data_IF_075117379359
#
_entry.id   IF_075117379359
#
_cell.length_a   1.000
_cell.length_b   1.000
_cell.length_c   1.000
_cell.angle_alpha   90.00
_cell.angle_beta   90.00
_cell.angle_gamma   90.00
#
_symmetry.space_group_name_H-M   'P 1'
#
loop_
_entity.id
_entity.type
_entity.pdbx_description
1 polymer ?
#
# COMPACT_ATOMS: atom_id res chain seq x y z
N UNK A 1 -50.28 -8.35 -55.42
CA UNK A 1 -48.82 -7.65 -54.89
C UNK A 1 -49.11 -7.11 -53.70
N UNK A 2 -48.22 -6.79 -52.93
CA UNK A 2 -48.23 -6.21 -51.44
C UNK A 2 -48.52 -6.99 -50.26
N UNK A 3 -48.04 -8.15 -49.48
CA UNK A 3 -47.77 -8.96 -48.53
C UNK A 3 -46.29 -8.61 -48.06
N UNK A 4 -45.76 -8.12 -46.94
CA UNK A 4 -44.31 -8.40 -46.44
C UNK A 4 -43.86 -7.47 -45.73
N UNK A 5 -44.30 -6.68 -45.36
CA UNK A 5 -43.61 -5.33 -44.06
C UNK A 5 -43.90 -5.46 -42.74
N UNK A 6 -44.42 -6.16 -41.97
CA UNK A 6 -44.53 -5.96 -40.74
C UNK A 6 -44.55 -6.88 -39.89
N UNK A 7 -44.05 -7.26 -40.21
CA UNK A 7 -43.27 -9.15 -38.88
C UNK A 7 -41.37 -8.65 -38.19
N UNK A 8 -40.90 -7.57 -38.10
CA UNK A 8 -39.17 -7.34 -37.58
C UNK A 8 -39.44 -6.04 -36.62
N UNK A 9 -40.83 -6.05 -36.01
CA UNK A 9 -40.03 -5.37 -34.71
C UNK A 9 -40.22 -5.77 -33.30
N UNK A 10 -40.64 -7.23 -33.43
CA UNK A 10 -40.92 -7.92 -31.83
C UNK A 10 -39.66 -8.91 -31.21
N UNK A 11 -38.74 -9.17 -32.98
CA UNK A 11 -37.54 -10.06 -32.13
C UNK A 11 -36.34 -8.99 -31.78
N UNK A 12 -36.17 -7.56 -32.12
CA UNK A 12 -34.99 -6.69 -31.86
C UNK A 12 -35.25 -6.54 -30.31
N UNK A 13 -36.82 -6.10 -29.86
CA UNK A 13 -36.81 -6.49 -28.18
C UNK A 13 -36.70 -7.12 -27.69
N UNK A 14 -36.95 -8.69 -27.90
CA UNK A 14 -36.37 -9.68 -27.42
C UNK A 14 -34.95 -9.97 -27.67
N UNK A 15 -34.27 -9.81 -28.28
CA UNK A 15 -32.98 -9.44 -28.55
C UNK A 15 -32.69 -8.47 -27.63
N UNK A 16 -32.74 -7.62 -27.69
CA UNK A 16 -32.40 -6.02 -26.38
C UNK A 16 -32.26 -6.25 -25.19
N UNK A 17 -33.39 -7.15 -24.72
CA UNK A 17 -34.18 -7.39 -23.51
C UNK A 17 -33.27 -9.05 -22.98
N UNK A 18 -32.73 -9.79 -23.51
CA UNK A 18 -32.10 -10.94 -23.47
C UNK A 18 -30.78 -10.39 -23.34
N UNK A 19 -30.34 -9.54 -24.27
CA UNK A 19 -29.20 -8.45 -23.98
C UNK A 19 -28.74 -7.81 -22.58
N UNK A 20 -29.41 -7.20 -22.10
CA UNK A 20 -29.71 -6.42 -20.78
C UNK A 20 -29.85 -7.37 -19.89
N UNK A 21 -30.38 -8.54 -20.21
CA UNK A 21 -30.71 -9.75 -18.98
C UNK A 21 -29.10 -9.92 -19.26
N UNK A 22 -28.21 -10.61 -19.98
CA UNK A 22 -27.05 -10.92 -19.79
C UNK A 22 -25.98 -10.12 -19.23
N UNK A 23 -26.46 -9.12 -19.48
CA UNK A 23 -25.51 -7.58 -19.20
C UNK A 23 -25.54 -7.61 -17.30
N UNK A 24 -26.80 -8.04 -17.08
CA UNK A 24 -26.88 -8.24 -15.86
C UNK A 24 -26.39 -8.80 -15.04
N UNK A 25 -26.56 -10.17 -15.50
CA UNK A 25 -25.91 -11.28 -15.00
C UNK A 25 -24.63 -11.52 -14.86
N UNK A 26 -23.97 -11.24 -15.99
CA UNK A 26 -22.69 -10.42 -16.01
C UNK A 26 -22.12 -9.68 -14.45
N UNK A 27 -22.64 -8.19 -14.79
CA UNK A 27 -22.27 -7.76 -14.23
C UNK A 27 -22.56 -7.77 -12.29
N UNK A 28 -23.76 -8.38 -11.78
CA UNK A 28 -23.70 -9.35 -10.57
C UNK A 28 -22.58 -10.45 -10.18
N UNK A 29 -22.77 -10.88 -11.34
CA UNK A 29 -21.82 -11.81 -11.02
C UNK A 29 -20.17 -11.72 -10.45
N UNK A 30 -19.62 -10.35 -11.34
CA UNK A 30 -18.36 -9.80 -11.30
C UNK A 30 -18.71 -8.80 -10.30
N UNK A 31 -19.32 -8.03 -9.38
CA UNK A 31 -19.90 -7.25 -8.07
C UNK A 31 -19.46 -8.87 -7.15
N UNK A 32 -20.14 -9.79 -6.95
CA UNK A 32 -19.90 -11.11 -6.40
C UNK A 32 -18.95 -11.74 -6.29
N UNK A 33 -17.66 -11.61 -7.63
CA UNK A 33 -16.51 -12.04 -7.45
C UNK A 33 -15.27 -10.92 -6.69
N UNK A 34 -15.82 -9.78 -7.25
CA UNK A 34 -15.11 -8.62 -6.31
C UNK A 34 -14.90 -8.78 -4.90
N UNK A 35 -16.31 -8.77 -4.50
CA UNK A 35 -16.43 -8.75 -3.05
C UNK A 35 -15.71 -9.56 -2.00
N UNK A 36 -15.70 -11.23 -2.64
CA UNK A 36 -15.25 -12.53 -2.04
C UNK A 36 -13.58 -12.21 -1.85
N UNK A 37 -12.99 -12.02 -3.16
CA UNK A 37 -11.48 -11.40 -3.67
C UNK A 37 -11.26 -10.35 -2.36
N UNK A 38 -11.80 -9.05 -2.00
CA UNK A 38 -11.60 -8.07 -1.23
C UNK A 38 -11.91 -9.12 0.63
N UNK A 39 -12.41 -9.47 0.90
CA UNK A 39 -12.63 -10.03 1.89
C UNK A 39 -11.55 -11.37 2.53
N UNK A 40 -10.49 -11.96 0.98
CA UNK A 40 -9.85 -12.67 0.84
C UNK A 40 -8.23 -12.11 1.14
N UNK A 41 -8.27 -11.01 0.57
CA UNK A 41 -7.38 -10.29 0.57
C UNK A 41 -7.37 -9.17 1.24
N UNK A 42 -6.96 -8.90 2.31
CA UNK A 42 -7.30 -7.85 3.35
C UNK A 42 -5.66 -6.74 3.22
N UNK A 43 -5.85 -6.19 2.38
CA UNK A 43 -4.48 -5.05 2.66
C UNK A 43 -4.46 -3.91 3.56
N UNK A 44 -3.44 -3.91 4.31
CA UNK A 44 -3.21 -2.57 4.87
C UNK A 44 -1.99 -1.71 5.03
N UNK A 45 -2.28 -0.20 4.57
CA UNK A 45 -0.92 0.74 4.58
C UNK A 45 -1.07 0.83 6.15
N UNK A 46 -1.21 0.72 7.10
CA UNK A 46 -0.73 1.04 8.12
C UNK A 46 -0.50 0.10 9.30
N UNK A 47 0.76 -0.58 8.44
CA UNK A 47 1.42 -1.76 8.92
C UNK A 47 3.17 -1.32 9.33
N UNK A 48 2.56 -0.67 10.82
CA UNK A 48 3.70 -0.31 11.73
C UNK A 48 4.80 -0.91 12.60
N UNK A 49 6.08 -1.54 12.68
CA UNK A 49 7.05 -1.97 13.60
C UNK A 49 7.36 -1.27 14.58
N UNK A 50 6.61 -1.39 15.80
CA UNK A 50 7.67 -0.99 16.73
C UNK A 50 8.40 -2.19 17.56
N UNK A 51 9.77 -1.45 17.32
CA UNK A 51 10.88 -1.83 17.88
C UNK A 51 11.46 -1.24 19.49
N UNK A 52 11.91 -1.94 20.12
CA UNK A 52 12.01 -1.22 21.82
C UNK A 52 13.54 -1.13 21.62
N UNK A 53 13.82 -0.50 21.32
CA UNK A 53 15.51 0.05 21.47
C UNK A 53 15.89 0.42 22.95
N UNK A 54 16.43 -1.13 23.44
CA UNK A 54 17.33 -0.70 24.68
C UNK A 54 18.23 -0.22 24.65
N UNK A 55 19.09 0.92 24.96
CA UNK A 55 20.87 1.08 25.02
C UNK A 55 21.61 1.01 25.78
N UNK A 56 21.90 0.04 25.61
CA UNK A 56 23.14 -0.73 26.64
C UNK A 56 24.34 0.12 27.15
N UNK A 57 24.32 1.02 28.15
CA UNK A 57 26.26 1.47 28.07
C UNK A 57 26.69 0.05 28.88
N UNK A 58 27.47 -0.24 28.47
CA UNK A 58 28.77 -0.90 29.41
C UNK A 58 29.15 -0.15 30.92
N UNK A 59 28.55 -1.18 32.01
CA UNK A 59 29.41 0.03 33.24
C UNK A 59 31.13 -0.36 33.37
N UNK A 60 31.39 0.66 32.17
CA UNK A 60 32.94 1.04 32.93
C UNK A 60 33.04 1.50 33.66
N UNK A 61 34.24 1.49 34.87
CA UNK A 61 34.49 2.02 36.14
C UNK A 61 34.24 3.56 36.38
N UNK A 62 34.14 4.57 35.08
CA UNK A 62 35.05 5.52 35.38
C UNK A 62 33.94 6.33 34.31
N UNK A 63 33.41 7.62 34.83
CA UNK A 63 33.06 9.10 33.67
C UNK A 63 34.24 9.45 33.42
N UNK A 64 33.97 10.19 32.14
CA UNK A 64 34.96 11.50 30.95
C UNK A 64 34.89 12.17 32.33
N UNK A 65 35.74 12.57 33.11
CA UNK A 65 35.60 13.93 34.11
C UNK A 65 36.18 14.72 33.33
N UNK A 66 37.18 14.90 32.56
CA UNK A 66 37.33 15.93 31.49
C UNK A 66 38.51 15.83 30.62
N UNK A 67 38.43 16.41 29.24
CA UNK A 67 39.38 16.71 28.23
C UNK A 67 39.74 18.10 27.64
N UNK A 68 41.73 17.69 27.89
CA UNK A 68 42.35 18.55 28.24
C UNK A 68 42.66 19.92 26.85
N UNK A 69 42.00 19.18 25.64
CA UNK A 69 42.07 19.61 24.35
C UNK A 69 41.06 20.77 24.16
N UNK A 70 40.86 21.82 23.01
CA UNK A 70 40.00 22.58 22.87
C UNK A 70 39.77 22.30 21.52
N UNK A 71 38.46 22.43 20.85
CA UNK A 71 38.68 22.68 19.04
C UNK A 71 39.59 23.90 18.49
N UNK A 72 39.99 23.11 17.45
CA UNK A 72 41.62 23.99 16.62
C UNK A 72 42.14 24.62 17.31
N UNK A 73 42.50 23.91 18.27
CA UNK A 73 44.05 24.32 19.19
C UNK A 73 44.89 24.46 18.30
N UNK A 74 45.86 25.67 18.27
CA UNK A 74 47.22 24.91 17.30
C UNK A 74 48.08 24.89 18.05
N UNK A 75 49.12 23.41 17.39
CA UNK A 75 49.98 22.87 17.87
C UNK A 75 51.26 22.64 17.23
N UNK A 76 52.20 22.88 17.42
CA UNK A 76 53.52 22.80 17.43
C UNK A 76 53.78 21.32 17.44
N UNK A 77 55.38 21.19 16.76
CA UNK A 77 56.04 19.93 16.71
C UNK A 77 56.58 19.25 17.84
N UNK A 78 55.91 18.45 18.25
CA UNK A 78 56.27 17.98 19.94
C UNK A 78 55.71 18.21 20.93
N UNK A 79 54.44 19.02 20.79
CA UNK A 79 53.11 19.14 21.54
C UNK A 79 52.41 17.80 22.08
N UNK A 80 52.05 18.12 23.52
CA UNK A 80 51.19 17.02 24.38
C UNK A 80 50.07 17.40 24.19
N UNK A 81 49.09 16.38 23.62
CA UNK A 81 47.85 16.49 23.80
C UNK A 81 46.92 15.89 24.62
N UNK A 82 46.66 16.32 25.83
CA UNK A 82 45.93 15.77 26.68
C UNK A 82 44.15 15.86 26.89
#
# INVERSE_FOLDING_TARGET
MSGDIAKHSSSRSKLVKTLFFTLCVIAFGAMYWSWQYSDSHPSTEDAYVRAKILSVAPQVKGQVVSVDVKDFQSVNKGDLLL
#
